data_IF_607360208152
#
_entry.id   IF_607360208152
#
_cell.length_a   1.000
_cell.length_b   1.000
_cell.length_c   1.000
_cell.angle_alpha   90.00
_cell.angle_beta   90.00
_cell.angle_gamma   90.00
#
_symmetry.space_group_name_H-M   'P 1'
#
loop_
_entity.id
_entity.type
_entity.pdbx_description
1 polymer ?
#
# COMPACT_ATOMS: atom_id res chain seq x y z
N UNK A 1 9.21 5.42 -2.15
CA UNK A 1 10.61 5.94 -2.45
C UNK A 1 11.69 4.76 -2.49
N UNK A 2 12.54 4.74 -3.94
CA UNK A 2 13.79 3.81 -3.96
C UNK A 2 14.92 4.39 -2.93
N UNK A 3 15.01 3.54 -2.04
CA UNK A 3 15.77 3.75 -1.32
C UNK A 3 16.19 4.80 -0.08
N UNK A 4 14.95 5.12 0.65
CA UNK A 4 14.53 5.80 1.06
C UNK A 4 14.44 5.09 2.75
N UNK A 5 14.10 3.92 2.76
CA UNK A 5 13.94 3.12 4.05
C UNK A 5 15.24 2.48 4.42
N UNK A 6 16.67 2.00 3.19
CA UNK A 6 17.95 1.46 3.83
C UNK A 6 18.46 3.51 4.23
N UNK A 7 17.98 4.58 3.85
CA UNK A 7 18.53 5.45 4.69
C UNK A 7 18.17 6.12 5.74
N UNK A 8 17.07 5.08 6.59
CA UNK A 8 16.24 5.50 7.29
C UNK A 8 16.14 4.52 8.56
N UNK A 9 17.16 3.82 8.34
CA UNK A 9 17.78 2.69 8.54
C UNK A 9 17.99 2.36 10.34
N UNK A 10 18.69 3.83 10.67
CA UNK A 10 19.14 3.87 12.06
C UNK A 10 17.91 4.24 13.13
N UNK A 11 16.95 5.11 12.52
CA UNK A 11 15.76 4.97 13.06
C UNK A 11 14.67 4.13 12.82
N UNK A 12 14.76 2.47 12.28
CA UNK A 12 13.76 1.37 12.13
C UNK A 12 14.44 1.22 13.44
N UNK A 13 13.03 1.01 14.27
CA UNK A 13 12.65 0.34 15.25
C UNK A 13 11.84 -1.11 15.16
N UNK A 14 12.67 -2.41 15.31
CA UNK A 14 11.73 -3.51 15.69
C UNK A 14 10.57 -3.24 17.01
N UNK A 15 9.42 -3.92 16.13
CA UNK A 15 8.03 -4.13 16.97
C UNK A 15 6.99 -5.37 16.97
N UNK A 16 6.39 -5.03 17.86
CA UNK A 16 5.03 -5.88 17.35
C UNK A 16 3.88 -5.12 17.40
N UNK A 17 2.98 -5.53 16.75
CA UNK A 17 1.71 -5.01 16.07
C UNK A 17 0.71 -4.63 17.32
N UNK A 18 0.92 -4.84 18.32
CA UNK A 18 0.35 -5.14 19.99
C UNK A 18 0.74 -3.90 20.57
N UNK A 19 1.61 -3.38 20.36
CA UNK A 19 2.38 -2.14 20.76
C UNK A 19 1.28 -0.86 20.31
N UNK A 20 0.42 -1.20 19.46
CA UNK A 20 -0.61 -0.26 18.98
C UNK A 20 -2.00 -0.85 19.54
N UNK A 21 -2.22 -1.95 20.57
CA UNK A 21 -3.51 -2.55 21.01
C UNK A 21 -4.46 -1.03 21.49
N UNK A 22 -5.64 -1.13 21.22
CA UNK A 22 -6.69 -0.09 21.53
C UNK A 22 -6.67 1.51 20.19
N UNK A 23 -5.72 1.00 19.62
CA UNK A 23 -5.39 2.05 18.56
C UNK A 23 -5.72 2.01 17.54
N UNK A 24 -6.26 3.05 16.93
CA UNK A 24 -7.11 2.43 15.24
C UNK A 24 -6.13 2.66 14.05
N UNK A 25 -5.51 1.67 13.01
CA UNK A 25 -4.38 1.90 12.39
C UNK A 25 -4.92 1.98 11.16
N UNK A 26 -4.72 2.35 10.18
CA UNK A 26 -4.89 2.71 8.66
C UNK A 26 -4.13 1.43 8.19
N UNK A 27 -4.26 0.70 7.22
CA UNK A 27 -4.03 0.02 6.31
C UNK A 27 -3.87 0.35 4.79
N UNK A 28 -2.82 0.28 3.91
CA UNK A 28 -2.46 0.42 2.58
C UNK A 28 -2.94 -1.21 1.83
N UNK A 29 -3.84 -0.94 1.55
CA UNK A 29 -4.59 -2.67 1.16
C UNK A 29 -4.21 -3.50 0.21
N UNK A 30 -3.90 -2.23 -0.78
CA UNK A 30 -3.12 -3.07 -2.12
C UNK A 30 -1.97 -3.36 -2.29
N UNK A 31 -0.93 -3.08 -0.92
CA UNK A 31 0.04 -3.95 -0.77
C UNK A 31 0.35 -5.28 0.15
N UNK A 32 -1.18 -5.59 0.37
CA UNK A 32 -1.47 -7.00 0.54
C UNK A 32 -2.12 -7.72 -0.50
N UNK A 33 -3.17 -7.17 -1.34
CA UNK A 33 -3.89 -7.48 -2.49
C UNK A 33 -2.79 -8.24 -3.39
N UNK A 34 -1.63 -6.83 -3.60
CA UNK A 34 -0.52 -8.02 -4.68
C UNK A 34 -0.13 -9.09 -3.65
N UNK A 35 0.07 -9.49 -2.67
CA UNK A 35 0.87 -10.03 -2.10
C UNK A 35 0.20 -11.53 -2.22
N UNK A 36 -1.08 -11.10 -1.67
CA UNK A 36 -2.51 -12.15 -1.53
C UNK A 36 -2.58 -12.91 -3.18
N UNK A 37 -2.47 -12.23 -4.20
CA UNK A 37 -2.40 -12.68 -5.56
C UNK A 37 -1.57 -13.40 -6.29
N UNK A 38 0.08 -13.61 -5.25
CA UNK A 38 1.07 -14.63 -5.52
C UNK A 38 0.53 -15.92 -5.87
N UNK A 39 0.09 -15.86 -4.52
CA UNK A 39 -1.10 -17.64 -4.17
C UNK A 39 -1.93 -18.35 -5.37
N UNK A 40 -2.54 -17.35 -6.29
CA UNK A 40 -3.55 -17.74 -7.17
C UNK A 40 -2.94 -17.15 -8.48
N UNK A 41 -2.08 -16.51 -8.78
CA UNK A 41 -1.38 -15.78 -10.32
C UNK A 41 -2.23 -16.46 -11.45
N UNK A 42 -1.62 -17.42 -11.46
CA UNK A 42 -2.41 -18.52 -12.30
C UNK A 42 -3.79 -18.27 -12.66
N UNK A 43 -4.36 -18.79 -11.60
CA UNK A 43 -6.11 -18.86 -11.76
C UNK A 43 -6.74 -17.17 -12.35
N UNK A 44 -5.78 -16.26 -11.58
CA UNK A 44 -6.30 -14.84 -11.96
C UNK A 44 -6.11 -14.80 -13.72
N UNK A 45 -4.80 -14.93 -13.93
CA UNK A 45 -4.11 -14.93 -15.16
C UNK A 45 -5.39 -15.42 -16.55
N UNK A 46 -5.84 -16.50 -15.79
CA UNK A 46 -6.64 -17.71 -16.79
C UNK A 46 -8.42 -16.89 -16.63
N UNK A 47 -8.23 -15.66 -15.76
CA UNK A 47 -9.90 -15.60 -15.16
C UNK A 47 -10.78 -16.67 -15.03
N UNK A 48 -9.98 -17.55 -13.80
CA UNK A 48 -10.42 -18.65 -13.26
C UNK A 48 -10.62 -17.68 -11.86
N UNK A 49 -12.15 -18.13 -11.20
CA UNK A 49 -12.76 -17.36 -9.71
C UNK A 49 -11.92 -18.20 -8.95
N UNK A 50 -11.41 -17.35 -7.66
CA UNK A 50 -10.92 -17.61 -6.90
C UNK A 50 -10.56 -16.11 -5.80
N UNK A 51 -10.62 -16.78 -4.45
CA UNK A 51 -10.69 -16.03 -3.19
C UNK A 51 -9.54 -15.60 -2.63
N UNK A 52 -8.26 -16.56 -2.79
CA UNK A 52 -7.10 -16.75 -2.07
C UNK A 52 -6.76 -15.65 -1.76
N UNK A 53 -6.60 -14.66 -2.68
CA UNK A 53 -6.13 -12.66 -1.82
C UNK A 53 -7.02 -12.36 -0.95
N UNK A 54 -8.41 -12.79 -1.30
CA UNK A 54 -9.50 -12.12 0.16
C UNK A 54 -8.77 -13.04 1.46
N UNK A 55 -9.16 -14.24 1.42
CA UNK A 55 -8.45 -15.07 2.53
C UNK A 55 -6.96 -14.44 3.10
N UNK A 56 -6.26 -13.81 2.46
CA UNK A 56 -4.85 -13.71 2.84
C UNK A 56 -5.16 -12.25 3.33
N UNK A 57 -5.75 -11.08 3.02
CA UNK A 57 -5.94 -9.47 3.44
C UNK A 57 -7.06 -10.20 4.87
N UNK A 58 -8.14 -10.77 4.71
CA UNK A 58 -8.49 -11.22 5.92
C UNK A 58 -7.94 -11.72 7.04
N UNK A 59 -7.12 -12.44 6.56
CA UNK A 59 -6.41 -13.45 7.66
C UNK A 59 -5.49 -12.28 8.50
N UNK A 60 -4.59 -11.44 7.80
CA UNK A 60 -3.97 -10.09 8.41
C UNK A 60 -4.64 -8.93 9.21
N UNK A 61 -6.27 -8.89 8.29
CA UNK A 61 -7.41 -8.00 9.49
C UNK A 61 -7.90 -8.64 10.60
N UNK A 62 -7.81 -10.00 10.48
CA UNK A 62 -8.25 -10.71 11.69
C UNK A 62 -6.90 -10.82 12.76
N UNK A 63 -5.81 -10.75 12.34
CA UNK A 63 -4.46 -10.83 13.18
C UNK A 63 -4.49 -9.30 13.91
N UNK A 64 -5.03 -7.97 13.29
CA UNK A 64 -5.08 -6.42 13.87
C UNK A 64 -5.76 -6.74 14.79
N UNK A 65 -6.98 -7.35 14.89
CA UNK A 65 -7.70 -7.30 15.56
C UNK A 65 -7.58 -8.37 17.01
N UNK A 66 -6.93 -9.43 16.59
CA UNK A 66 -6.55 -10.44 17.73
C UNK A 66 -5.81 -9.27 18.53
N UNK A 67 -4.74 -8.59 18.63
CA UNK A 67 -3.91 -7.84 19.39
C UNK A 67 -4.08 -7.12 19.19
N UNK A 68 -5.70 -6.63 19.51
CA UNK A 68 -6.51 -5.43 20.15
C UNK A 68 -6.33 -4.04 18.79
N UNK A 69 -6.25 -4.91 17.87
CA UNK A 69 -5.99 -3.30 17.21
C UNK A 69 -6.97 -3.28 16.37
N UNK A 70 -7.30 -1.57 15.95
CA UNK A 70 -9.20 -1.54 15.36
C UNK A 70 -8.29 -1.19 13.74
N UNK A 71 -8.27 -1.95 12.95
CA UNK A 71 -7.68 -1.97 11.52
C UNK A 71 -9.25 -0.67 10.72
N UNK A 72 -8.33 0.31 9.61
CA UNK A 72 -8.71 0.99 9.12
C UNK A 72 -8.49 0.82 7.56
N UNK A 73 -9.40 0.23 6.65
CA UNK A 73 -8.68 -0.38 5.49
C UNK A 73 -8.59 0.72 4.76
N UNK A 74 -7.60 0.99 3.53
CA UNK A 74 -7.93 2.10 2.74
C UNK A 74 -7.72 1.48 1.37
N UNK A 75 -8.02 1.57 0.60
CA UNK A 75 -7.84 1.67 -1.26
C UNK A 75 -7.57 2.29 -1.83
N UNK A 76 -6.71 2.12 -3.03
CA UNK A 76 -6.71 3.00 -4.08
C UNK A 76 -8.03 2.99 -5.18
N UNK A 77 -8.40 4.64 -5.80
CA UNK A 77 -9.33 4.36 -6.30
C UNK A 77 -8.80 5.05 -8.00
N UNK A 78 -9.22 6.27 -8.08
CA UNK A 78 -8.62 6.66 -9.56
C UNK A 78 -7.36 6.75 -10.08
N UNK A 79 -7.05 6.85 -11.39
CA UNK A 79 -5.76 7.35 -12.35
C UNK A 79 -5.67 8.54 -11.40
N UNK A 80 -4.27 8.91 -10.92
CA UNK A 80 -4.08 10.28 -10.77
C UNK A 80 -3.23 10.26 -12.26
N UNK A 81 -3.36 11.69 -12.61
CA UNK A 81 -3.15 12.52 -14.00
C UNK A 81 -1.38 13.12 -14.07
N UNK A 82 -1.00 13.15 -12.29
CA UNK A 82 0.63 13.14 -12.14
C UNK A 82 1.23 11.90 -12.27
N UNK A 83 0.24 10.73 -12.44
CA UNK A 83 1.10 9.81 -12.12
C UNK A 83 1.26 8.54 -13.34
N UNK A 84 0.39 8.88 -14.18
CA UNK A 84 -0.01 8.67 -15.60
C UNK A 84 1.19 7.94 -16.20
N UNK A 85 2.29 8.65 -16.53
CA UNK A 85 3.65 7.64 -17.27
C UNK A 85 4.00 6.82 -16.32
N UNK A 86 4.09 6.40 -14.71
CA UNK A 86 4.65 5.24 -14.18
C UNK A 86 3.63 4.18 -14.46
N UNK A 87 1.96 4.73 -15.00
CA UNK A 87 0.87 3.77 -14.49
C UNK A 87 1.09 2.82 -16.35
N UNK A 88 1.95 3.58 -17.30
CA UNK A 88 1.93 3.44 -18.54
C UNK A 88 3.11 2.30 -18.60
N UNK A 89 4.02 2.85 -17.68
CA UNK A 89 4.76 1.63 -17.86
C UNK A 89 4.32 -0.15 -16.84
N UNK A 90 4.32 0.39 -16.06
CA UNK A 90 3.62 -0.72 -15.15
C UNK A 90 2.50 -1.63 -16.32
N UNK A 91 1.42 -0.61 -16.80
CA UNK A 91 0.78 -1.33 -17.76
C UNK A 91 1.06 -2.76 -18.50
N UNK A 92 2.34 -1.69 -19.52
CA UNK A 92 3.10 -2.40 -20.78
C UNK A 92 4.07 -3.65 -20.21
N UNK A 93 4.46 -3.84 -19.14
CA UNK A 93 5.60 -4.24 -18.39
C UNK A 93 4.21 -5.89 -18.17
N UNK A 94 3.28 -5.33 -17.24
CA UNK A 94 2.21 -6.30 -17.20
C UNK A 94 1.89 -7.25 -18.42
N UNK A 95 1.50 -6.29 -19.15
CA UNK A 95 1.11 -7.54 -20.77
C UNK A 95 2.20 -8.01 -21.13
N UNK A 96 3.56 -7.90 -21.54
CA UNK A 96 4.13 -8.22 -21.67
C UNK A 96 4.38 -9.88 -20.61
N UNK A 97 4.98 -9.50 -19.51
CA UNK A 97 4.63 -10.67 -18.65
C UNK A 97 3.57 -11.76 -18.87
N UNK A 98 2.35 -11.19 -19.02
CA UNK A 98 1.43 -11.89 -19.31
C UNK A 98 1.45 -12.62 -20.69
N UNK A 99 1.70 -12.32 -21.65
CA UNK A 99 2.14 -13.08 -22.96
C UNK A 99 3.20 -13.83 -22.63
N UNK A 100 4.22 -13.97 -22.45
CA UNK A 100 5.76 -15.05 -21.98
C UNK A 100 4.85 -15.72 -20.52
N UNK A 101 3.80 -15.19 -19.77
CA UNK A 101 3.93 -16.41 -18.48
C UNK A 101 2.84 -17.73 -19.34
N UNK A 102 2.10 -17.05 -20.06
CA UNK A 102 0.98 -17.55 -20.77
C UNK A 102 1.80 -19.06 -21.77
N UNK A 103 2.38 -18.30 -22.50
CA UNK A 103 3.39 -18.93 -23.19
C UNK A 103 4.26 -20.33 -22.78
N UNK A 104 4.80 -20.01 -21.66
CA UNK A 104 5.57 -20.84 -20.87
C UNK A 104 4.52 -21.98 -20.17
N UNK A 105 3.47 -21.09 -20.01
CA UNK A 105 2.35 -22.44 -19.67
C UNK A 105 1.67 -23.44 -20.22
N UNK A 106 1.97 -23.01 -21.44
CA UNK A 106 1.13 -23.73 -22.74
C UNK A 106 2.23 -24.88 -22.71
N UNK A 107 3.90 -24.24 -22.57
CA UNK A 107 5.09 -25.33 -22.85
C UNK A 107 5.19 -26.70 -21.68
N UNK A 108 4.09 -26.36 -20.63
CA UNK A 108 4.08 -27.42 -19.52
C UNK A 108 5.14 -26.52 -18.63
N UNK A 109 5.51 -25.63 -18.29
CA UNK A 109 6.54 -25.04 -17.39
C UNK A 109 6.20 -24.05 -16.49
N UNK A 110 4.94 -24.91 -15.66
CA UNK A 110 4.55 -23.97 -14.32
C UNK A 110 5.29 -23.51 -13.57
N UNK A 111 6.10 -23.63 -13.18
CA UNK A 111 6.91 -22.86 -12.24
C UNK A 111 7.64 -21.33 -12.65
N UNK A 112 7.71 -21.49 -14.16
CA UNK A 112 8.51 -20.18 -14.81
C UNK A 112 6.99 -19.30 -14.93
N UNK A 113 6.23 -20.22 -15.74
CA UNK A 113 4.84 -19.58 -15.43
C UNK A 113 4.56 -18.77 -14.26
N UNK A 114 4.35 -19.79 -13.24
CA UNK A 114 3.98 -18.66 -12.36
C UNK A 114 5.05 -17.48 -11.93
N UNK A 115 6.28 -17.57 -11.99
CA UNK A 115 6.82 -16.13 -11.66
C UNK A 115 6.71 -15.36 -12.87
N UNK A 116 6.29 -15.76 -13.81
CA UNK A 116 6.16 -14.29 -15.16
C UNK A 116 4.10 -13.79 -14.90
N UNK A 117 3.58 -14.96 -14.51
CA UNK A 117 2.47 -14.48 -14.21
C UNK A 117 1.87 -13.87 -13.13
N UNK A 118 2.47 -13.72 -11.84
CA UNK A 118 2.23 -13.38 -10.99
C UNK A 118 2.90 -11.70 -11.57
N UNK A 119 3.63 -11.33 -12.52
CA UNK A 119 4.34 -9.74 -12.26
C UNK A 119 3.00 -9.54 -13.12
N UNK A 120 2.53 -10.08 -13.91
CA UNK A 120 1.29 -9.45 -14.91
C UNK A 120 -0.09 -9.07 -13.80
N UNK A 121 -0.23 -9.78 -12.95
CA UNK A 121 -1.30 -9.57 -11.78
C UNK A 121 -1.98 -8.10 -11.97
N UNK A 122 -3.16 -7.58 -12.29
CA UNK A 122 -3.81 -5.92 -12.05
C UNK A 122 -4.33 -6.37 -10.97
N UNK A 123 -4.42 -5.72 -9.83
CA UNK A 123 -5.72 -5.66 -8.99
C UNK A 123 -7.11 -4.64 -9.31
N UNK A 124 -7.86 -5.24 -9.48
CA UNK A 124 -8.89 -4.76 -10.29
C UNK A 124 -9.94 -4.21 -8.75
N UNK A 125 -10.93 -2.82 -8.78
CA UNK A 125 -12.05 -2.96 -8.27
C UNK A 125 -13.14 -3.82 -7.49
N UNK A 126 -13.07 -4.67 -8.58
CA UNK A 126 -13.81 -6.24 -8.37
C UNK A 126 -13.15 -6.41 -7.50
N UNK A 127 -12.08 -7.10 -7.69
CA UNK A 127 -11.52 -7.64 -6.34
C UNK A 127 -10.98 -6.84 -5.46
N UNK A 128 -10.91 -5.43 -5.20
CA UNK A 128 -10.36 -4.99 -4.00
C UNK A 128 -12.37 -4.85 -3.30
N UNK A 129 -13.13 -5.16 -3.44
CA UNK A 129 -14.45 -5.04 -3.69
C UNK A 129 -15.36 -5.94 -2.86
N UNK A 130 -14.56 -7.61 -3.20
CA UNK A 130 -14.53 -8.36 -2.64
C UNK A 130 -14.18 -8.76 -0.78
N UNK A 131 -13.18 -7.55 -1.02
CA UNK A 131 -12.60 -7.60 0.63
C UNK A 131 -12.99 -6.64 1.56
N UNK A 132 -13.75 -5.13 0.49
CA UNK A 132 -14.30 -4.41 1.21
C UNK A 132 -15.86 -4.88 1.86
N UNK A 133 -16.25 -6.28 1.05
CA UNK A 133 -17.84 -7.02 1.61
C UNK A 133 -17.17 -8.14 2.99
N UNK A 134 -16.66 -8.54 2.66
CA UNK A 134 -15.86 -9.29 3.51
C UNK A 134 -15.13 -8.89 4.69
N UNK A 135 -14.78 -7.73 4.88
CA UNK A 135 -14.39 -6.62 6.40
C UNK A 135 -16.15 -5.97 6.92
N UNK A 136 -16.93 -5.46 5.76
CA UNK A 136 -18.27 -5.06 6.21
C UNK A 136 -18.74 -6.06 6.85
N UNK A 137 -18.66 -7.42 6.65
CA UNK A 137 -19.33 -8.29 7.38
C UNK A 137 -18.94 -8.93 8.91
N UNK A 138 -18.12 -8.15 9.24
CA UNK A 138 -17.13 -8.27 10.29
C UNK A 138 -16.88 -6.72 11.51
N UNK A 139 -17.85 -5.69 10.31
CA UNK A 139 -17.51 -4.31 10.74
C UNK A 139 -16.59 -3.97 10.70
N UNK A 140 -15.41 -3.54 9.89
CA UNK A 140 -14.10 -3.19 10.19
C UNK A 140 -14.49 -2.13 9.12
N UNK A 141 -13.98 -1.25 8.98
CA UNK A 141 -13.96 0.10 8.15
C UNK A 141 -13.11 0.00 7.04
N UNK A 142 -13.83 0.44 6.01
CA UNK A 142 -13.66 0.47 4.55
C UNK A 142 -13.40 1.91 4.14
N UNK A 143 -12.37 2.12 3.59
CA UNK A 143 -12.38 3.15 2.25
C UNK A 143 -11.96 3.08 0.96
N UNK A 144 -12.20 3.56 0.07
CA UNK A 144 -11.95 3.53 -1.23
C UNK A 144 -11.59 5.59 -1.24
N UNK A 145 -10.15 5.21 -1.74
CA UNK A 145 -9.54 6.67 -2.15
C UNK A 145 -10.41 7.02 -3.83
N UNK A 146 -10.16 8.88 -3.18
CA UNK A 146 -10.81 8.92 -4.91
C UNK A 146 -9.67 9.21 -5.65
N UNK A 147 -8.57 9.17 -5.36
CA UNK A 147 -6.83 8.61 -6.36
C UNK A 147 -6.13 7.79 -5.37
N UNK A 148 -5.12 8.16 -4.73
CA UNK A 148 -3.77 7.35 -3.83
C UNK A 148 -4.51 7.39 -2.42
N UNK A 149 -3.81 6.32 -2.39
CA UNK A 149 -4.04 5.30 -0.59
C UNK A 149 -3.37 6.46 0.06
N UNK A 150 -2.01 6.79 -0.43
CA UNK A 150 -1.39 7.24 0.47
C UNK A 150 -1.62 8.71 0.79
N UNK A 151 -1.94 9.41 -0.13
CA UNK A 151 -2.35 10.71 0.10
C UNK A 151 -3.67 10.66 1.75
N UNK A 152 -4.42 9.45 0.92
CA UNK A 152 -5.51 9.57 2.20
C UNK A 152 -5.41 8.96 3.60
N UNK A 153 -4.32 7.71 3.55
CA UNK A 153 -3.88 7.23 4.91
C UNK A 153 -3.09 8.81 5.48
N UNK A 154 -2.13 9.75 4.94
CA UNK A 154 -1.68 10.42 5.71
C UNK A 154 -2.65 12.15 6.08
N UNK A 155 -3.99 12.02 5.30
CA UNK A 155 -5.03 12.81 5.86
C UNK A 155 -5.86 12.26 7.17
N UNK A 156 -5.90 10.90 6.79
CA UNK A 156 -7.05 10.51 7.84
C UNK A 156 -5.71 10.41 9.31
N UNK A 157 -4.22 10.23 9.38
CA UNK A 157 -3.71 10.24 10.46
C UNK A 157 -3.78 11.83 11.17
N UNK A 158 -3.23 12.96 9.92
CA UNK A 158 -3.05 14.05 10.53
C UNK A 158 -4.50 14.74 11.26
N UNK A 159 -5.95 14.02 10.58
CA UNK A 159 -6.70 14.28 11.07
C UNK A 159 -7.04 13.81 12.74
N UNK A 160 -6.70 12.33 12.89
CA UNK A 160 -6.54 11.99 14.20
C UNK A 160 -7.50 10.48 14.14
N UNK A 161 -7.54 10.22 13.40
CA UNK A 161 -8.96 9.10 12.74
C UNK A 161 -7.78 7.86 12.93
N UNK A 162 -6.63 8.36 12.49
CA UNK A 162 -6.15 6.89 12.90
C UNK A 162 -5.13 6.97 13.50
N UNK A 163 -4.47 6.33 14.26
CA UNK A 163 -3.13 6.33 15.22
C UNK A 163 -1.55 6.48 14.24
N UNK A 164 -1.36 5.33 12.90
CA UNK A 164 0.01 5.02 12.91
C UNK A 164 -0.56 4.42 11.12
N UNK A 165 0.24 3.96 10.39
CA UNK A 165 -0.16 3.53 9.00
C UNK A 165 0.53 2.03 8.69
N UNK A 166 0.05 1.33 8.18
CA UNK A 166 0.98 -0.10 7.65
C UNK A 166 0.73 0.18 6.35
N UNK A 167 1.93 0.13 5.95
CA UNK A 167 2.22 0.24 4.42
C UNK A 167 3.85 -0.04 4.23
N UNK A 168 4.06 -0.60 2.41
CA UNK A 168 5.61 -1.05 2.28
C UNK A 168 5.92 -0.25 1.72
N UNK A 169 4.96 0.85 1.21
CA UNK A 169 5.75 2.08 0.82
C UNK A 169 6.54 3.71 2.05
N UNK A 170 7.18 3.81 1.32
CA UNK A 170 7.71 4.60 1.84
C UNK A 170 7.72 5.99 1.52
N UNK A 171 6.60 6.43 0.52
CA UNK A 171 6.32 7.42 0.10
C UNK A 171 5.44 8.47 0.94
N UNK A 172 4.42 7.24 1.74
CA UNK A 172 3.51 7.83 2.99
C UNK A 172 4.52 8.84 3.87
N UNK A 173 5.77 8.86 4.34
CA UNK A 173 6.60 9.44 4.98
C UNK A 173 6.88 10.86 4.21
N UNK A 174 7.42 11.14 3.54
CA UNK A 174 7.10 12.04 2.00
C UNK A 174 5.93 13.15 2.22
N UNK A 175 4.56 12.09 1.88
CA UNK A 175 3.50 12.80 2.31
C UNK A 175 2.88 13.36 3.75
N UNK A 176 3.85 12.46 4.81
CA UNK A 176 3.80 13.12 6.49
C UNK A 176 3.46 12.64 7.28
N UNK A 177 3.23 10.98 7.07
CA UNK A 177 2.78 10.10 7.74
C UNK A 177 3.80 10.44 9.06
N UNK A 178 3.45 10.50 10.25
CA UNK A 178 3.97 10.87 11.41
C UNK A 178 4.27 8.85 12.24
N UNK A 179 3.53 8.31 11.60
CA UNK A 179 3.74 6.85 12.25
C UNK A 179 3.84 5.68 11.28
N UNK A 180 4.43 4.82 10.46
CA UNK A 180 4.53 4.29 9.42
C UNK A 180 5.26 2.82 9.82
N UNK A 181 4.12 1.83 10.23
CA UNK A 181 4.71 0.63 10.17
C UNK A 181 4.65 -0.19 9.23
N UNK A 182 5.93 -0.78 8.82
CA UNK A 182 6.32 -1.33 7.44
C UNK A 182 6.70 -3.11 8.16
N UNK A 183 7.34 -3.74 6.84
CA UNK A 183 7.29 -5.46 6.77
C UNK A 183 6.78 -5.62 8.14
N UNK A 184 5.32 -5.66 8.69
CA UNK A 184 4.55 -6.49 9.13
C UNK A 184 4.68 -8.06 8.72
N UNK A 185 4.71 -8.79 9.69
CA UNK A 185 4.66 -10.23 9.24
C UNK A 185 3.28 -11.09 9.40
N UNK A 186 2.94 -11.99 9.21
CA UNK A 186 1.66 -13.00 9.91
C UNK A 186 1.24 -12.83 11.57
N UNK A 187 2.87 -13.25 11.90
CA UNK A 187 2.24 -13.06 13.59
C UNK A 187 2.66 -11.89 14.34
N UNK A 188 2.46 -10.82 13.75
CA UNK A 188 2.43 -9.43 14.12
C UNK A 188 3.50 -8.35 14.23
N UNK A 189 4.94 -9.25 13.88
CA UNK A 189 6.35 -8.64 13.81
C UNK A 189 6.23 -7.54 12.94
N UNK A 190 6.96 -6.18 13.19
CA UNK A 190 6.59 -5.02 12.29
C UNK A 190 8.12 -4.48 12.45
N UNK A 191 8.33 -3.37 11.95
CA UNK A 191 9.13 -2.41 11.69
C UNK A 191 8.44 -1.19 11.93
N UNK A 192 9.01 -0.33 12.90
CA UNK A 192 8.43 1.13 13.05
C UNK A 192 9.04 2.40 12.51
N UNK A 193 8.83 3.33 11.71
CA UNK A 193 9.33 4.51 11.33
C UNK A 193 8.72 5.55 11.71
N UNK A 194 9.26 6.45 12.79
CA UNK A 194 8.63 7.55 13.51
C UNK A 194 9.47 9.04 12.89
N UNK A 195 8.38 9.91 12.36
CA UNK A 195 8.85 11.03 11.91
C UNK A 195 9.50 11.86 12.66
N UNK A 196 9.06 11.95 13.71
CA UNK A 196 9.49 12.59 15.72
C UNK A 196 11.27 11.92 15.50
N UNK A 197 11.78 10.89 14.96
CA UNK A 197 13.22 10.27 15.34
C UNK A 197 14.19 11.11 14.21
N UNK A 198 13.40 11.63 13.05
CA UNK A 198 14.46 11.86 11.86
C UNK A 198 15.38 12.34 12.33
N UNK A 199 15.34 13.45 12.99
CA UNK A 199 16.72 14.17 13.42
C UNK A 199 17.71 13.28 14.47
N UNK A 200 17.35 12.07 15.30
CA UNK A 200 18.25 10.88 15.61
C UNK A 200 19.31 10.06 14.16
N UNK A 201 18.55 10.39 13.10
CA UNK A 201 19.28 9.52 11.98
C UNK A 201 20.47 9.81 11.82
N UNK A 202 21.26 8.52 11.80
CA UNK A 202 22.46 8.63 11.37
C UNK A 202 23.23 8.63 10.19
N UNK A 203 22.88 8.12 9.15
CA UNK A 203 23.07 7.61 7.80
C UNK A 203 22.75 8.87 6.94
N UNK A 204 22.47 10.10 7.26
CA UNK A 204 22.12 11.45 6.41
C UNK A 204 21.93 12.10 8.64
N UNK A 205 22.19 13.69 8.24
CA UNK A 205 21.98 14.53 9.77
C UNK A 205 20.53 14.73 8.74
N UNK A 206 19.52 15.24 9.59
CA UNK A 206 18.35 15.72 9.43
C UNK A 206 17.95 16.98 10.25
N UNK A 207 18.82 17.00 11.15
CA UNK A 207 18.95 17.78 12.21
C UNK A 207 18.39 19.56 11.59
N UNK A 208 17.58 19.98 11.85
CA UNK A 208 16.99 21.83 11.32
C UNK A 208 16.70 21.41 10.37
N UNK A 209 15.94 20.06 9.96
CA UNK A 209 15.41 20.17 8.58
C UNK A 209 13.81 20.08 9.08
N UNK A 210 13.16 20.75 7.92
CA UNK A 210 11.50 20.93 7.48
C UNK A 210 11.21 19.59 7.45
N UNK A 211 9.97 19.36 6.82
CA UNK A 211 8.89 18.77 6.30
C UNK A 211 9.23 18.72 4.73
N UNK A 212 8.98 20.27 4.32
CA UNK A 212 9.43 20.64 3.05
C UNK A 212 10.87 20.58 2.45
N UNK A 213 11.72 20.47 3.54
CA UNK A 213 13.31 20.50 2.98
C UNK A 213 13.41 19.01 2.45
N UNK A 214 12.60 17.74 3.54
CA UNK A 214 12.54 16.20 3.44
C UNK A 214 11.93 16.12 2.03
N UNK A 215 10.82 16.31 2.14
CA UNK A 215 9.67 16.11 0.65
C UNK A 215 10.61 16.55 -0.54
N UNK A 216 10.97 18.25 -0.59
CA UNK A 216 11.89 18.28 -2.08
C UNK A 216 13.03 17.41 -2.06
N UNK A 217 14.03 17.05 -0.85
CA UNK A 217 14.89 15.79 -1.22
C UNK A 217 14.78 14.68 -1.56
N UNK A 218 13.51 14.29 -1.22
CA UNK A 218 12.47 12.97 -1.71
C UNK A 218 12.74 12.94 -3.35
N UNK A 219 11.47 14.28 -3.81
CA UNK A 219 11.04 14.49 -4.86
C UNK A 219 12.46 14.68 -5.50
N UNK A 220 13.57 15.38 -5.54
CA UNK A 220 14.63 15.71 -6.16
C UNK A 220 15.37 14.04 -6.59
N UNK A 221 15.62 13.35 -5.77
CA UNK A 221 15.79 12.08 -5.54
C UNK A 221 15.25 10.97 -6.71
N UNK A 222 14.14 11.74 -7.34
CA UNK A 222 12.93 10.43 -8.15
C UNK A 222 11.90 9.88 -7.44
N UNK A 223 10.74 10.39 -7.65
CA UNK A 223 9.59 9.65 -7.36
C UNK A 223 8.61 9.68 -8.16
N UNK A 224 7.23 8.89 -7.91
CA UNK A 224 6.09 8.55 -9.02
C UNK A 224 5.70 9.46 -10.38
N UNK A 225 6.09 10.61 -9.44
CA UNK A 225 5.04 12.28 -10.29
C UNK A 225 6.77 12.64 -10.82
N UNK A 226 7.92 12.26 -10.48
CA UNK A 226 8.93 13.46 -10.92
C UNK A 226 9.98 11.63 -11.31
N UNK A 227 10.82 12.50 -12.44
CA UNK A 227 12.07 11.61 -12.44
C UNK A 227 12.73 12.38 -11.79
N UNK A 228 13.99 11.39 -11.56
CA UNK A 228 15.33 12.46 -11.18
C UNK A 228 16.03 12.79 -12.11
N UNK A 229 16.77 13.99 -11.66
CA UNK A 229 17.99 14.78 -12.65
C UNK A 229 18.89 13.45 -12.40
N UNK A 230 19.57 12.98 -13.52
CA UNK A 230 20.66 12.25 -13.62
C UNK A 230 21.87 12.30 -12.60
N UNK A 231 22.38 11.12 -12.17
CA UNK A 231 23.21 11.19 -10.82
C UNK A 231 22.84 12.25 -9.92
N UNK A 232 21.15 12.50 -9.46
CA UNK A 232 20.45 13.08 -7.97
C UNK A 232 20.13 11.78 -7.63
N UNK A 233 20.64 11.19 -6.82
CA UNK A 233 20.28 10.11 -5.86
C UNK A 233 19.86 10.45 -4.28
N UNK A 234 19.17 10.33 -3.30
CA UNK A 234 18.88 10.87 -1.86
C UNK A 234 20.24 11.52 -1.24
N UNK A 235 20.99 10.84 -1.34
CA UNK A 235 22.16 11.60 -0.40
C UNK A 235 22.95 12.94 -1.24
N UNK A 236 22.85 12.91 -2.90
CA UNK A 236 22.86 13.96 -3.17
C UNK A 236 22.03 15.23 -2.99
N UNK A 237 20.76 14.96 -3.79
CA UNK A 237 19.96 15.69 -3.16
C UNK A 237 19.84 16.22 -1.46
N UNK A 238 19.67 15.67 -0.65
CA UNK A 238 20.49 16.06 0.89
C UNK A 238 21.28 16.86 0.72
N UNK A 239 22.48 16.42 0.32
CA UNK A 239 23.70 17.67 0.57
C UNK A 239 23.70 18.61 -0.32
N UNK A 240 22.94 18.93 -1.17
CA UNK A 240 22.33 20.04 -2.13
C UNK A 240 21.56 20.73 -1.60
N UNK A 241 20.30 20.37 -0.94
CA UNK A 241 19.20 21.10 -0.17
C UNK A 241 20.01 21.37 0.92
N UNK A 242 20.41 21.06 1.69
CA UNK A 242 21.47 21.64 3.07
C UNK A 242 22.66 22.81 2.62
N UNK A 243 23.32 22.80 1.45
CA UNK A 243 23.70 23.96 0.77
C UNK A 243 22.75 25.39 0.25
N UNK A 244 21.82 24.80 -0.33
CA UNK A 244 20.95 25.72 -1.12
C UNK A 244 20.02 26.29 -0.24
N UNK A 245 18.83 25.66 0.34
CA UNK A 245 17.74 25.34 1.35
C UNK A 245 17.06 25.65 0.71
N UNK A 246 16.81 25.92 -0.98
CA UNK A 246 15.93 26.55 -1.71
C UNK A 246 15.99 25.68 -3.58
N UNK A 247 15.35 25.16 -3.79
CA UNK A 247 15.27 24.17 -5.37
C UNK A 247 15.78 25.13 -6.13
N UNK A 248 14.81 26.46 -6.22
CA UNK A 248 15.27 27.37 -7.51
C UNK A 248 16.78 27.70 -7.78
N UNK A 249 17.15 27.59 -6.44
CA UNK A 249 18.54 28.78 -6.02
C UNK A 249 19.22 27.42 -6.62
N UNK A 250 19.22 25.95 -6.09
CA UNK A 250 19.63 24.64 -6.36
C UNK A 250 20.07 25.02 -8.04
N UNK A 251 18.51 24.84 -8.41
CA UNK A 251 18.96 24.21 -9.95
C UNK A 251 19.36 25.21 -10.76
N UNK A 252 19.80 26.73 -10.42
CA UNK A 252 20.04 27.76 -10.94
C UNK A 252 21.76 27.81 -10.77
N UNK A 253 22.05 27.16 -9.71
CA UNK A 253 23.23 26.78 -9.53
C UNK A 253 23.77 25.53 -10.28
N UNK A 254 23.33 24.36 -10.39
CA UNK A 254 23.79 23.69 -10.92
C UNK A 254 23.73 23.79 -12.48
N UNK A 255 22.92 24.61 -13.10
CA UNK A 255 22.71 24.92 -14.63
C UNK A 255 24.18 25.87 -14.56
N UNK A 256 25.05 26.65 -14.04
CA UNK A 256 25.76 27.37 -13.88
C UNK A 256 26.80 26.26 -13.74
N UNK A 257 27.05 25.82 -12.89
CA UNK A 257 28.30 24.80 -12.66
C UNK A 257 28.45 24.13 -13.76
N UNK A 258 27.39 23.32 -14.66
CA UNK A 258 27.47 22.50 -15.88
C UNK A 258 27.34 20.95 -15.52
N UNK A 259 27.85 20.65 -14.48
CA UNK A 259 28.42 18.87 -13.79
C UNK A 259 27.42 18.09 -13.63
N UNK A 260 26.16 19.10 -13.20
CA UNK A 260 24.81 18.37 -13.58
C UNK A 260 23.79 18.79 -14.84
N UNK A 261 23.80 18.04 -15.80
CA UNK A 261 22.78 18.50 -16.79
C UNK A 261 21.32 18.60 -16.02
N UNK A 262 20.57 19.34 -15.52
CA UNK A 262 19.82 19.71 -15.07
C UNK A 262 18.47 19.78 -16.83
N UNK A 263 17.55 18.48 -16.26
CA UNK A 263 16.38 19.00 -17.65
C UNK A 263 15.52 20.11 -17.87
N UNK A 264 15.53 20.31 -18.83
CA UNK A 264 14.48 21.34 -19.44
C UNK A 264 12.82 21.48 -18.69
N UNK A 265 12.81 22.50 -18.21
CA UNK A 265 11.18 22.38 -17.52
C UNK A 265 11.06 21.73 -16.30
N UNK A 266 12.57 21.08 -15.53
CA UNK A 266 12.83 20.44 -14.40
C UNK A 266 12.21 21.02 -13.35
N UNK A 267 11.96 22.51 -13.56
CA UNK A 267 11.73 23.51 -11.86
C UNK A 267 9.66 23.17 -12.22
N UNK A 268 9.81 23.55 -13.44
CA UNK A 268 7.87 23.12 -13.09
C UNK A 268 7.04 22.34 -13.00
N UNK A 269 7.77 20.65 -13.82
CA UNK A 269 7.87 19.74 -13.13
C UNK A 269 7.84 19.33 -10.93
N UNK A 270 8.68 19.79 -10.93
CA UNK A 270 9.19 19.69 -9.82
C UNK A 270 7.99 20.21 -8.58
N UNK A 271 7.91 21.53 -9.22
CA UNK A 271 6.32 22.29 -8.48
C UNK A 271 5.00 21.53 -8.65
N UNK A 272 4.96 21.11 -9.67
CA UNK A 272 3.89 20.24 -9.82
C UNK A 272 4.05 18.95 -9.09
N UNK A 273 5.07 18.13 -8.84
CA UNK A 273 5.30 17.14 -8.33
C UNK A 273 5.15 17.45 -6.27
N UNK A 274 5.55 18.40 -6.09
CA UNK A 274 5.63 19.11 -4.62
C UNK A 274 4.07 19.41 -4.22
N UNK A 275 3.32 20.28 -5.47
CA UNK A 275 1.71 20.65 -5.29
C UNK A 275 1.07 19.26 -4.91
N UNK A 276 1.23 17.82 -5.97
CA UNK A 276 0.59 16.98 -6.31
C UNK A 276 0.72 16.33 -4.30
N UNK A 277 2.23 16.04 -3.92
CA UNK A 277 2.28 15.65 -2.34
C UNK A 277 1.68 16.18 -1.31
N UNK A 278 1.63 17.88 -1.57
CA UNK A 278 0.38 18.63 -0.95
C UNK A 278 -0.62 18.74 -0.86
N UNK A 279 -1.45 18.21 -2.16
CA UNK A 279 -2.76 19.08 -2.06
C UNK A 279 -3.25 17.89 -3.01
N UNK A 280 -2.90 16.90 -3.13
CA UNK A 280 -4.14 15.56 -3.26
C UNK A 280 -5.17 15.47 -3.25
N UNK A 281 -6.31 15.27 -3.97
CA UNK A 281 -7.55 15.06 -3.19
C UNK A 281 -7.80 13.87 -2.37
N UNK A 282 -7.97 13.78 -1.42
CA UNK A 282 -8.69 12.84 -0.62
C UNK A 282 -9.97 12.88 0.19
N UNK A 283 -11.07 11.91 0.19
CA UNK A 283 -11.96 11.87 0.92
C UNK A 283 -11.99 12.31 2.24
N UNK A 284 -12.93 12.98 2.66
CA UNK A 284 -13.30 13.61 4.28
C UNK A 284 -14.23 12.69 4.74
N UNK A 285 -14.23 11.72 5.87
CA UNK A 285 -15.23 10.99 5.65
C UNK A 285 -16.03 11.92 6.81
N UNK A 286 -15.38 13.01 7.59
CA UNK A 286 -16.21 13.12 8.67
C UNK A 286 -17.32 14.58 7.68
N UNK A 287 -16.60 15.16 6.76
CA UNK A 287 -17.32 16.29 5.83
C UNK A 287 -18.52 15.72 4.66
N UNK A 288 -17.79 14.14 4.14
CA UNK A 288 -18.52 13.12 3.27
C UNK A 288 -18.50 14.00 2.26
N UNK A 289 -17.71 14.58 1.45
CA UNK A 289 -16.84 15.26 0.68
C UNK A 289 -15.58 15.17 0.37
N UNK A 290 -15.13 14.97 -1.03
CA UNK A 290 -13.38 15.58 -1.45
C UNK A 290 -13.15 16.78 -0.58
N UNK A 291 -11.92 16.78 -0.48
CA UNK A 291 -10.61 17.79 0.05
C UNK A 291 -9.86 18.02 -0.41
N UNK A 292 -8.72 18.18 -0.48
CA UNK A 292 -7.30 18.87 -0.55
C UNK A 292 -6.90 18.23 0.76
N UNK A 293 -5.46 17.26 0.74
CA UNK A 293 -5.06 16.32 1.71
C UNK A 293 -4.39 17.72 2.72
N UNK A 294 -3.52 18.99 2.22
CA UNK A 294 -3.41 20.11 2.84
C UNK A 294 -4.15 20.89 2.41
N UNK A 295 -5.12 21.79 2.80
CA UNK A 295 -5.25 23.42 2.15
C UNK A 295 -4.55 24.03 1.91
N UNK A 296 -4.79 25.14 0.84
CA UNK A 296 -3.81 26.05 0.71
C UNK A 296 -3.67 27.09 1.59
N UNK A 297 -1.95 27.53 1.22
CA UNK A 297 -2.07 28.95 2.31
C UNK A 297 -2.77 29.50 1.96
N UNK A 298 -3.43 30.38 3.29
CA UNK A 298 -4.41 31.83 2.90
C UNK A 298 -3.54 32.85 1.79
N UNK A 299 -5.11 32.95 0.95
CA UNK A 299 -4.14 34.03 -0.29
C UNK A 299 -3.45 33.41 -1.58
N UNK A 300 -3.49 31.99 -1.43
CA UNK A 300 -2.79 31.19 -2.12
C UNK A 300 -4.13 30.44 -3.42
N UNK A 301 -4.20 30.92 -4.72
CA UNK A 301 -4.53 30.01 -5.51
C UNK A 301 -4.28 29.27 -6.78
N UNK A 302 -4.50 28.19 -6.47
CA UNK A 302 -3.71 27.21 -7.55
C UNK A 302 -4.54 26.65 -8.56
N UNK A 303 -3.35 26.85 -9.40
CA UNK A 303 -3.56 27.39 -10.77
C UNK A 303 -4.24 25.86 -11.54
N UNK A 304 -5.24 26.14 -12.33
CA UNK A 304 -6.41 25.08 -12.77
C UNK A 304 -5.92 24.08 -13.88
N UNK A 305 -3.73 24.26 -14.07
CA UNK A 305 -3.77 23.09 -14.46
C UNK A 305 -3.12 21.88 -13.53
N UNK A 306 -2.55 22.84 -12.20
CA UNK A 306 -2.43 21.82 -11.04
C UNK A 306 -3.75 21.37 -10.28
N UNK A 307 -4.43 21.70 -10.60
CA UNK A 307 -6.33 20.96 -9.94
C UNK A 307 -6.46 19.66 -10.59
N UNK A 308 -6.35 19.95 -12.04
CA UNK A 308 -6.68 18.34 -12.81
C UNK A 308 -4.98 17.55 -12.04
N UNK A 309 -3.98 18.19 -12.40
CA UNK A 309 -2.67 17.23 -11.61
C UNK A 309 -2.99 17.03 -10.26
N UNK A 310 -3.44 17.33 -9.08
CA UNK A 310 -3.83 17.13 -8.25
C UNK A 310 -5.06 15.83 -7.71
N UNK A 311 -5.55 15.56 -8.80
CA UNK A 311 -6.90 14.90 -9.15
C UNK A 311 -8.12 15.99 -9.35
N UNK A 312 -8.68 15.77 -10.29
CA UNK A 312 -9.84 16.50 -10.64
C UNK A 312 -10.82 16.36 -9.17
N UNK A 313 -11.98 17.46 -9.59
CA UNK A 313 -13.03 17.69 -8.33
C UNK A 313 -14.04 16.51 -8.84
N UNK A 314 -14.85 15.56 -8.13
CA UNK A 314 -16.38 14.74 -8.94
C UNK A 314 -17.42 15.18 -7.65
N UNK A 315 -18.66 14.86 -8.52
CA UNK A 315 -19.60 15.21 -7.47
C UNK A 315 -19.75 14.45 -6.50
N UNK A 316 -20.04 15.28 -5.46
CA UNK A 316 -20.59 14.95 -3.91
C UNK A 316 -21.15 13.27 -3.68
N UNK A 317 -22.51 13.38 -4.95
CA UNK A 317 -22.73 11.74 -4.10
C UNK A 317 -22.05 10.55 -4.50
N UNK A 318 -21.06 10.87 -5.55
CA UNK A 318 -20.13 10.17 -6.79
C UNK A 318 -19.01 9.84 -5.87
N UNK A 319 -18.51 10.66 -5.06
CA UNK A 319 -17.51 10.39 -4.31
C UNK A 319 -17.88 9.93 -3.17
N UNK A 320 -19.14 10.03 -2.40
CA UNK A 320 -19.70 8.95 -1.92
C UNK A 320 -19.70 7.75 -1.63
N UNK A 321 -20.41 7.31 -2.99
CA UNK A 321 -20.61 5.88 -3.20
C UNK A 321 -18.70 5.09 -3.59
N UNK A 322 -18.06 5.80 -4.64
CA UNK A 322 -16.55 5.69 -4.53
C UNK A 322 -16.35 5.49 -3.33
N UNK A 323 -15.78 6.07 -2.48
CA UNK A 323 -15.59 5.83 -1.27
C UNK A 323 -15.85 4.88 -0.46
N UNK A 324 -17.37 4.66 -0.06
CA UNK A 324 -17.90 3.42 -0.19
C UNK A 324 -18.04 2.27 -0.93
N UNK A 325 -17.13 2.52 -2.03
CA UNK A 325 -17.04 1.08 -2.45
C UNK A 325 -17.90 0.50 -3.03
N UNK A 326 -18.94 1.09 -3.21
CA UNK A 326 -20.24 1.25 -4.36
C UNK A 326 -20.02 1.46 -6.24
N UNK A 327 -19.78 2.39 -6.02
CA UNK A 327 -19.02 2.61 -7.32
C UNK A 327 -17.60 2.55 -7.83
N UNK A 328 -17.46 1.88 -9.12
CA UNK A 328 -16.16 1.40 -9.51
C UNK A 328 -15.25 2.85 -9.51
N UNK A 329 -14.41 3.32 -8.85
CA UNK A 329 -13.31 4.42 -9.11
C UNK A 329 -13.10 4.89 -10.51
N UNK A 330 -13.06 4.53 -11.17
CA UNK A 330 -12.48 4.73 -12.59
C UNK A 330 -13.48 4.68 -13.41
N UNK A 331 -14.53 3.87 -13.84
CA UNK A 331 -15.88 4.56 -14.73
C UNK A 331 -16.83 4.95 -13.50
N UNK A 332 -16.71 5.26 -12.71
CA UNK A 332 -18.02 5.73 -11.68
C UNK A 332 -19.33 5.01 -12.19
N UNK A 333 -19.39 3.97 -12.25
CA UNK A 333 -20.34 3.14 -12.45
C UNK A 333 -20.47 1.95 -11.39
N UNK A 334 -21.87 1.03 -11.08
CA UNK A 334 -22.07 0.06 -9.84
C UNK A 334 -20.84 -0.81 -10.39
N UNK A 335 -19.96 -1.53 -9.64
CA UNK A 335 -19.12 -2.78 -9.39
C UNK A 335 -19.58 -4.06 -9.51
N UNK A 336 -19.83 -4.50 -10.66
CA UNK A 336 -20.30 -5.83 -10.99
C UNK A 336 -19.77 -6.83 -10.71
N UNK A 337 -20.16 -7.52 -9.37
CA UNK A 337 -19.71 -8.52 -8.98
C UNK A 337 -19.65 -9.65 -9.74
N UNK A 338 -19.07 -10.98 -10.06
CA UNK A 338 -19.69 -11.95 -10.75
C UNK A 338 -20.55 -12.92 -9.61
N UNK A 339 -21.62 -13.25 -9.37
CA UNK A 339 -22.39 -14.10 -8.74
C UNK A 339 -21.43 -14.91 -9.02
N UNK A 340 -20.90 -15.97 -7.68
CA UNK A 340 -20.49 -17.04 -7.92
C UNK A 340 -22.07 -17.63 -8.08
N UNK A 341 -21.82 -18.35 -9.24
CA UNK A 341 -22.96 -19.87 -9.56
C UNK A 341 -22.47 -20.73 -7.96
N UNK A 342 -23.70 -20.62 -7.63
CA UNK A 342 -23.75 -21.85 -6.17
C UNK A 342 -23.01 -23.31 -7.18
N UNK A 343 -21.73 -23.38 -7.21
CA UNK A 343 -21.42 -24.99 -7.41
C UNK A 343 -22.17 -25.78 -6.15
N UNK A 344 -22.95 -26.54 -6.40
CA UNK A 344 -24.03 -27.71 -5.34
C UNK A 344 -22.90 -27.97 -4.47
N UNK A 345 -22.80 -27.64 -3.66
CA UNK A 345 -21.81 -28.34 -2.46
C UNK A 345 -21.68 -29.83 -2.35
N UNK A 346 -21.19 -30.61 -3.00
CA UNK A 346 -21.21 -32.34 -2.79
C UNK A 346 -19.93 -32.75 -1.94
N UNK A 347 -20.75 -31.73 -0.82
CA UNK A 347 -20.25 -32.04 0.53
C UNK A 347 -21.12 -32.35 1.70
N UNK A 348 -22.39 -32.79 1.16
CA UNK A 348 -23.22 -33.45 2.38
C UNK A 348 -22.71 -34.70 2.62
N UNK A 349 -21.91 -35.76 3.30
CA UNK A 349 -21.07 -36.25 3.61
C UNK A 349 -22.25 -36.64 5.44
N UNK A 350 -23.35 -37.07 5.38
CA UNK A 350 -24.48 -37.45 6.38
C UNK A 350 -23.48 -38.41 6.84
N UNK A 351 -23.34 -38.17 7.92
CA UNK A 351 -22.92 -39.34 9.18
C UNK A 351 -23.88 -39.91 9.67
N UNK A 352 -24.41 -41.44 9.38
CA UNK A 352 -25.42 -42.00 9.73
C UNK A 352 -25.09 -42.28 11.41
N UNK A 353 -26.16 -41.93 12.31
CA UNK A 353 -26.57 -41.89 13.72
C UNK A 353 -26.47 -43.61 13.70
N UNK A 354 -25.75 -44.25 14.24
CA UNK A 354 -25.40 -46.05 14.63
C UNK A 354 -25.04 -45.62 16.13
N UNK A 355 -25.24 -45.65 17.28
CA UNK A 355 -24.99 -46.22 18.64
C UNK A 355 -24.91 -47.86 18.59
N UNK A 356 -23.94 -48.28 18.77
CA UNK A 356 -23.01 -49.52 19.37
C UNK A 356 -21.84 -49.10 20.40
N UNK A 357 -21.74 -49.44 21.27
CA UNK A 357 -20.79 -49.60 22.40
C UNK A 357 -19.65 -50.88 22.19
N UNK A 358 -18.96 -51.37 21.34
CA UNK A 358 -18.20 -51.98 21.77
C UNK A 358 -16.65 -51.86 22.68
N UNK A 359 -16.44 -52.58 23.96
CA UNK A 359 -15.46 -52.49 24.74
C UNK A 359 -13.94 -52.76 24.00
N UNK A 360 -13.05 -52.06 24.05
CA UNK A 360 -11.57 -52.64 23.45
C UNK A 360 -11.19 -53.02 24.96
N UNK A 361 -10.68 -54.41 24.23
CA UNK A 361 -9.98 -55.05 25.63
C UNK A 361 -8.68 -54.91 24.94
N UNK A 362 -7.15 -55.08 25.56
CA UNK A 362 -5.92 -54.59 25.39
C UNK A 362 -5.24 -55.64 26.00
N UNK A 363 -4.19 -56.51 24.68
CA UNK A 363 -3.62 -57.38 24.77
C UNK A 363 -2.24 -56.50 25.66
N UNK A 364 -1.89 -57.50 26.56
CA UNK A 364 -1.07 -57.20 27.32
C UNK A 364 0.11 -58.16 26.87
N UNK A 365 1.41 -57.02 26.59
CA UNK A 365 2.65 -58.02 26.28
C UNK A 365 3.60 -56.83 26.66
N UNK A 366 4.56 -55.98 27.46
CA UNK A 366 5.85 -55.81 27.27
C UNK A 366 6.41 -54.15 26.93
N UNK A 367 6.66 -53.91 28.28
CA UNK A 367 7.77 -52.63 28.79
C UNK A 367 7.02 -51.51 29.11
N UNK A 368 7.19 -50.99 30.28
CA UNK A 368 7.07 -49.60 30.72
C UNK A 368 7.88 -48.58 30.09
N UNK A 369 7.48 -47.49 30.31
CA UNK A 369 8.22 -46.09 29.54
C UNK A 369 9.35 -45.67 31.18
N UNK A 370 9.52 -46.01 32.16
CA UNK A 370 10.44 -46.09 33.18
C UNK A 370 11.88 -46.38 32.73
N UNK A 371 12.24 -47.36 31.42
CA UNK A 371 13.43 -47.59 31.09
C UNK A 371 14.43 -46.60 30.15
N UNK A 372 13.52 -45.28 29.61
CA UNK A 372 13.91 -44.37 28.63
C UNK A 372 15.01 -42.99 29.06
N UNK A 373 14.86 -42.70 30.75
CA UNK A 373 15.51 -42.12 31.41
C UNK A 373 16.47 -42.58 32.65
N UNK A 374 17.88 -42.46 32.66
CA UNK A 374 18.55 -42.79 33.69
C UNK A 374 19.51 -41.53 33.49
N UNK A 375 20.17 -40.83 33.92
CA UNK A 375 20.95 -39.91 33.98
C UNK A 375 22.56 -40.50 34.26
N UNK A 376 23.03 -39.81 33.19
CA UNK A 376 24.77 -39.66 33.08
C UNK A 376 24.89 -37.89 33.03
#
# INVERSE_FOLDING_TARGET
LKGLLPLLKSIQTARHIKNWAGKTVGVDVYGWLHKGTISCAIDLALGNPTTKYVDYVMHRVRMLKHYGVTPYLVFDGDYLPSKAGTEAEREKKRAESKVTGLELLKLGRKSQAHIELQKAIDVTPAMARHVIDACTAIGVKCLVAPYEADSQLYYLEKKGIIDAVVSEDSDLLVFGVRTLITKLDQFGECVEINRDHFTACKDISLAGWTSTQFRHMCILSGCDYLDNIPSMGLKTAHRLMRRYHDVEKMLRALKFDGKIKVPEGYLEAFKRADMTFQHQRVFCPIENRLVMANDPDPGTTIDDEILVYIGPDIDVEIARLVASGHLDPMTKQPILIPKATPKASSFRKQWPATSQSRRFETPSNGKTITQFFKPK
#
